data_IF_287477774547
#
_entry.id   IF_287477774547
#
_cell.length_a   1.000
_cell.length_b   1.000
_cell.length_c   1.000
_cell.angle_alpha   90.00
_cell.angle_beta   90.00
_cell.angle_gamma   90.00
#
_symmetry.space_group_name_H-M   'P 1'
#
loop_
_entity.id
_entity.type
_entity.pdbx_description
1 polymer ?
#
# COMPACT_ATOMS: atom_id res chain seq x y z
N UNK A 1 -26.19 5.84 -29.77
CA UNK A 1 -25.73 5.24 -28.65
C UNK A 1 -24.42 5.36 -28.01
N UNK A 2 -24.10 6.43 -27.42
CA UNK A 2 -22.78 6.63 -27.10
C UNK A 2 -22.75 7.06 -25.27
N UNK A 3 -21.34 6.62 -25.19
CA UNK A 3 -21.01 6.65 -23.80
C UNK A 3 -21.37 6.88 -22.27
N UNK A 4 -21.35 5.64 -21.90
CA UNK A 4 -21.78 5.37 -20.53
C UNK A 4 -20.15 5.18 -19.70
N UNK A 5 -19.23 5.99 -19.43
CA UNK A 5 -18.13 5.65 -18.20
C UNK A 5 -17.52 4.49 -17.82
N UNK A 6 -16.44 4.39 -18.21
CA UNK A 6 -15.23 4.10 -18.05
C UNK A 6 -14.40 4.55 -16.38
N UNK A 7 -14.77 4.42 -15.06
CA UNK A 7 -14.59 4.83 -14.37
C UNK A 7 -13.85 4.30 -12.94
N UNK A 8 -12.93 3.38 -13.36
CA UNK A 8 -12.07 2.94 -12.40
C UNK A 8 -11.30 4.05 -11.61
N UNK A 9 -12.16 4.26 -10.68
CA UNK A 9 -11.29 5.42 -9.62
C UNK A 9 -10.18 4.80 -9.28
N UNK A 10 -9.03 5.27 -9.18
CA UNK A 10 -7.94 5.29 -8.90
C UNK A 10 -7.80 4.52 -7.08
N UNK A 11 -7.68 3.88 -6.48
CA UNK A 11 -7.88 3.81 -5.24
C UNK A 11 -6.57 4.77 -5.03
N UNK A 12 -6.54 5.43 -4.25
CA UNK A 12 -5.36 6.43 -3.40
C UNK A 12 -5.40 5.61 -2.21
N UNK A 13 -4.56 4.35 -2.54
CA UNK A 13 -3.75 3.97 -1.79
C UNK A 13 -2.79 4.77 -1.59
N UNK A 14 -3.19 5.49 -0.07
CA UNK A 14 -2.49 6.03 0.66
C UNK A 14 -0.37 5.90 0.35
N UNK A 15 0.05 6.85 1.03
CA UNK A 15 1.98 6.72 1.25
C UNK A 15 2.23 5.23 1.54
N UNK A 16 2.13 4.17 0.53
CA UNK A 16 2.38 2.46 0.58
C UNK A 16 4.23 2.70 1.43
N UNK A 17 3.62 2.42 2.79
CA UNK A 17 4.87 2.68 3.43
C UNK A 17 6.24 1.44 2.96
N UNK A 18 7.25 2.04 2.39
CA UNK A 18 8.26 1.13 1.45
C UNK A 18 8.37 -0.26 2.65
N UNK A 19 8.92 -1.64 1.87
CA UNK A 19 9.23 -2.37 2.49
C UNK A 19 10.55 -2.53 3.10
N UNK A 20 11.18 -1.73 2.41
CA UNK A 20 12.76 -1.42 3.41
C UNK A 20 12.26 -0.49 4.53
N UNK A 21 11.42 0.17 4.74
CA UNK A 21 11.19 1.36 5.54
C UNK A 21 11.16 0.93 7.12
N UNK A 22 11.47 1.51 8.36
CA UNK A 22 11.12 1.44 9.53
C UNK A 22 9.39 0.78 10.23
N UNK A 23 9.16 -0.66 10.36
CA UNK A 23 7.86 -1.03 10.31
C UNK A 23 7.26 0.36 11.49
N UNK A 24 5.79 1.04 10.81
CA UNK A 24 5.06 2.22 12.21
C UNK A 24 4.94 1.72 13.36
N UNK A 25 4.96 0.35 13.53
CA UNK A 25 4.45 -0.15 14.66
C UNK A 25 5.34 -0.08 15.86
N UNK A 26 6.61 0.32 15.83
CA UNK A 26 7.40 0.66 16.41
C UNK A 26 8.44 -0.49 17.09
N UNK A 27 8.10 -1.47 16.25
CA UNK A 27 9.11 -2.98 16.61
C UNK A 27 10.58 -2.81 16.38
N UNK A 28 10.83 -1.81 15.67
CA UNK A 28 12.64 -1.55 15.42
C UNK A 28 13.03 -2.52 13.94
N UNK A 29 12.06 -3.19 13.45
CA UNK A 29 12.00 -4.41 12.14
C UNK A 29 11.70 -3.35 10.94
N UNK A 30 12.43 -3.48 10.13
CA UNK A 30 11.78 -3.26 8.77
C UNK A 30 10.46 -3.93 8.47
N UNK A 31 9.61 -2.98 7.66
CA UNK A 31 8.34 -3.08 7.19
C UNK A 31 8.40 -4.34 6.62
N UNK A 32 8.86 -4.91 5.58
CA UNK A 32 8.96 -6.31 5.02
C UNK A 32 9.12 -7.50 5.69
N UNK A 33 9.55 -7.62 7.21
CA UNK A 33 10.13 -8.45 7.90
C UNK A 33 9.35 -8.62 9.46
N UNK A 34 8.35 -7.49 8.85
CA UNK A 34 6.76 -7.34 10.15
C UNK A 34 5.88 -6.93 9.77
N UNK A 35 4.50 -6.05 9.57
CA UNK A 35 3.81 -5.80 9.09
C UNK A 35 3.54 -5.94 7.43
N UNK A 36 4.42 -5.89 6.71
CA UNK A 36 4.74 -6.04 5.29
C UNK A 36 4.89 -7.11 4.93
N UNK A 37 5.34 -8.29 5.99
CA UNK A 37 6.27 -9.54 5.42
C UNK A 37 4.66 -10.43 4.92
N UNK A 38 4.97 -10.27 3.06
CA UNK A 38 4.64 -11.23 2.34
C UNK A 38 4.96 -12.54 2.65
N UNK A 39 3.85 -13.43 3.06
CA UNK A 39 4.52 -15.05 2.92
C UNK A 39 5.19 -16.11 1.54
#
# INVERSE_FOLDING_TARGET
GDAEQAGAQPAAAGPKVGRNDPCPCGSGKKYKHCHGKLN
#
